data_IF_490194907824
#
_entry.id   IF_490194907824
#
_cell.length_a   1.000
_cell.length_b   1.000
_cell.length_c   1.000
_cell.angle_alpha   90.00
_cell.angle_beta   90.00
_cell.angle_gamma   90.00
#
_symmetry.space_group_name_H-M   'P 1'
#
loop_
_entity.id
_entity.type
_entity.pdbx_description
1 polymer ?
#
# COMPACT_ATOMS: atom_id res chain seq x y z
N UNK A 1 7.43 6.71 10.84
CA UNK A 1 7.61 5.54 11.13
C UNK A 1 8.18 4.90 9.54
N UNK A 2 8.77 3.56 9.65
CA UNK A 2 8.96 3.09 8.60
C UNK A 2 7.85 2.36 8.31
N UNK A 3 7.28 1.70 7.39
CA UNK A 3 6.28 1.20 6.75
C UNK A 3 6.40 -0.18 7.12
N UNK A 4 5.05 -1.12 6.84
CA UNK A 4 5.26 -2.39 7.11
C UNK A 4 4.04 -2.89 5.86
N UNK A 5 3.82 -2.23 4.88
CA UNK A 5 3.10 -2.68 4.28
C UNK A 5 1.72 -3.04 3.95
N UNK A 6 0.74 -1.55 4.94
CA UNK A 6 -0.48 -1.86 5.49
C UNK A 6 -0.37 -0.26 5.33
N UNK A 7 -1.63 0.08 5.68
CA UNK A 7 -2.13 1.62 5.76
C UNK A 7 -1.80 2.14 7.04
N UNK A 8 -2.01 1.71 8.42
CA UNK A 8 -2.05 2.22 9.74
C UNK A 8 -1.00 1.94 10.53
N UNK A 9 -0.88 3.10 11.06
CA UNK A 9 0.47 4.06 12.26
C UNK A 9 0.60 3.57 13.59
N UNK A 10 1.25 3.64 14.17
CA UNK A 10 0.81 3.82 15.92
C UNK A 10 0.55 5.27 16.04
N UNK A 11 -0.01 6.36 15.50
CA UNK A 11 -1.06 7.22 15.58
C UNK A 11 -2.42 6.81 15.77
N UNK A 12 -3.05 5.37 15.72
CA UNK A 12 -4.36 4.90 16.04
C UNK A 12 -4.22 4.16 16.85
N UNK A 13 -5.55 4.21 18.05
CA UNK A 13 -5.19 3.47 19.14
C UNK A 13 -5.65 2.04 19.18
N UNK A 14 -6.11 1.35 18.05
CA UNK A 14 -5.88 -0.11 17.67
C UNK A 14 -4.80 -0.71 16.59
N UNK A 15 -3.86 0.14 16.71
CA UNK A 15 -2.44 -0.21 16.34
C UNK A 15 -1.95 -1.31 16.26
N UNK A 16 -1.42 -2.57 15.62
CA UNK A 16 -1.39 -4.02 15.55
C UNK A 16 0.80 -3.59 15.84
N UNK A 17 0.94 -3.61 17.14
CA UNK A 17 2.57 -3.77 17.61
C UNK A 17 3.29 -4.89 17.49
N UNK A 18 2.98 -6.09 17.93
CA UNK A 18 3.36 -7.39 17.23
C UNK A 18 3.61 -7.79 15.57
N UNK A 19 3.12 -7.16 14.89
CA UNK A 19 3.77 -7.88 13.56
C UNK A 19 4.95 -6.86 13.06
N UNK A 20 5.53 -8.31 12.77
CA UNK A 20 6.94 -7.82 12.45
C UNK A 20 7.44 -6.89 11.57
N UNK A 21 8.61 -6.39 11.49
CA UNK A 21 8.64 -5.05 10.66
C UNK A 21 9.58 -5.84 9.84
N UNK A 22 9.31 -5.39 8.07
CA UNK A 22 9.38 -6.06 6.89
C UNK A 22 11.03 -5.33 6.51
N UNK A 23 11.83 -6.22 6.28
CA UNK A 23 13.24 -5.75 6.33
C UNK A 23 13.62 -5.72 4.95
N UNK A 24 14.70 -4.55 4.15
CA UNK A 24 15.17 -4.73 3.15
C UNK A 24 16.00 -5.92 2.30
N UNK A 25 15.42 -7.03 1.40
CA UNK A 25 15.95 -7.97 1.21
C UNK A 25 16.05 -8.19 -0.34
N UNK A 26 17.31 -7.67 -1.06
CA UNK A 26 17.66 -7.58 -2.54
C UNK A 26 17.61 -8.96 -3.40
N UNK A 27 18.26 -9.41 -2.77
CA UNK A 27 17.85 -11.27 -2.86
C UNK A 27 16.96 -11.88 -2.71
N UNK A 28 15.86 -11.54 -1.70
CA UNK A 28 14.78 -12.28 -1.69
C UNK A 28 13.64 -11.58 -2.98
N UNK A 29 14.02 -10.30 -3.08
CA UNK A 29 13.08 -9.16 -4.11
C UNK A 29 13.69 -10.20 -5.42
N UNK A 30 14.50 -10.13 -5.85
CA UNK A 30 15.40 -10.80 -6.89
C UNK A 30 14.48 -12.37 -7.46
N UNK A 31 14.99 -13.25 -5.95
CA UNK A 31 14.08 -14.35 -6.43
C UNK A 31 12.74 -14.24 -6.86
N UNK A 32 12.18 -13.40 -6.19
CA UNK A 32 10.29 -13.23 -6.64
C UNK A 32 10.40 -12.86 -7.63
N UNK A 33 11.32 -11.74 -8.61
CA UNK A 33 11.13 -11.09 -9.10
C UNK A 33 11.50 -11.94 -10.50
N UNK A 34 12.14 -13.04 -10.23
CA UNK A 34 12.31 -14.31 -11.42
C UNK A 34 11.49 -15.01 -11.49
N UNK A 35 10.76 -15.37 -10.54
CA UNK A 35 9.67 -16.55 -9.95
C UNK A 35 8.51 -16.33 -10.45
N UNK A 36 8.00 -14.64 -11.47
CA UNK A 36 7.31 -13.24 -12.18
C UNK A 36 7.30 -13.76 -13.25
N UNK A 37 8.38 -14.19 -14.03
CA UNK A 37 8.38 -14.66 -14.99
C UNK A 37 8.84 -13.46 -15.83
N UNK A 38 8.48 -11.95 -15.14
CA UNK A 38 8.60 -10.76 -15.89
C UNK A 38 9.76 -10.38 -16.50
N UNK A 39 10.00 -9.82 -17.71
CA UNK A 39 11.07 -9.65 -18.39
C UNK A 39 10.80 -7.86 -18.70
N UNK A 40 11.89 -6.96 -18.53
CA UNK A 40 12.09 -5.47 -18.94
C UNK A 40 11.72 -4.69 -17.98
N UNK A 41 11.64 -3.33 -18.53
CA UNK A 41 11.05 -2.15 -17.58
C UNK A 41 10.03 -2.39 -16.38
N UNK A 42 9.70 -2.07 -15.74
CA UNK A 42 8.50 -2.01 -14.54
C UNK A 42 7.97 -0.18 -15.03
N UNK A 43 7.36 0.39 -15.05
CA UNK A 43 7.18 1.78 -15.53
C UNK A 43 6.12 2.15 -14.38
N UNK A 44 7.01 3.29 -13.39
CA UNK A 44 6.23 3.81 -12.12
C UNK A 44 5.79 5.39 -12.69
N UNK A 45 4.71 5.67 -12.94
CA UNK A 45 4.02 6.71 -13.10
C UNK A 45 3.60 7.35 -11.45
N UNK A 46 4.83 8.64 -11.26
CA UNK A 46 4.91 9.83 -10.00
C UNK A 46 4.57 11.08 -10.56
N UNK A 47 4.01 11.57 -9.60
CA UNK A 47 3.37 13.59 -10.01
C UNK A 47 4.10 14.25 -8.52
N UNK A 48 4.67 15.41 -8.53
CA UNK A 48 4.27 16.31 -7.67
C UNK A 48 3.76 16.19 -6.45
N UNK A 49 2.17 16.11 -6.95
CA UNK A 49 0.74 16.64 -6.39
C UNK A 49 0.89 14.95 -5.55
N UNK A 50 1.06 13.71 -5.92
CA UNK A 50 1.01 13.09 -5.39
C UNK A 50 1.06 12.77 -3.78
N UNK A 51 2.38 13.91 -3.70
CA UNK A 51 2.67 13.58 -2.40
C UNK A 51 3.91 14.87 -1.61
N UNK A 52 4.01 14.84 -1.21
CA UNK A 52 5.67 16.74 -1.07
C UNK A 52 6.81 15.39 -0.83
N UNK A 53 7.38 15.58 -2.33
CA UNK A 53 8.66 14.37 -2.58
C UNK A 53 8.59 13.33 -3.05
N UNK A 54 7.20 13.09 -3.79
CA UNK A 54 7.05 11.74 -4.67
C UNK A 54 7.83 11.62 -6.01
N UNK A 55 8.39 12.97 -6.65
CA UNK A 55 9.60 12.64 -7.64
C UNK A 55 10.87 11.89 -7.01
N UNK A 56 11.22 12.12 -5.89
CA UNK A 56 12.79 12.04 -4.98
C UNK A 56 12.68 10.45 -5.10
N UNK A 57 11.18 10.33 -3.87
CA UNK A 57 10.91 8.99 -3.22
C UNK A 57 10.96 8.02 -4.73
N UNK A 58 10.14 7.72 -5.79
CA UNK A 58 10.12 6.73 -6.86
C UNK A 58 11.76 6.97 -7.52
N UNK A 59 12.45 7.29 -7.24
CA UNK A 59 13.81 7.75 -7.72
C UNK A 59 14.76 6.35 -6.79
N UNK A 60 14.20 7.21 -5.46
CA UNK A 60 15.10 6.25 -4.70
C UNK A 60 14.79 4.97 -4.31
N UNK A 61 13.54 4.58 -5.03
CA UNK A 61 12.49 3.49 -4.88
C UNK A 61 13.34 2.83 -6.64
N UNK A 62 13.38 3.60 -7.94
CA UNK A 62 14.16 2.76 -8.80
C UNK A 62 15.69 2.11 -8.02
N UNK A 63 16.26 3.43 -7.61
CA UNK A 63 17.51 2.75 -7.06
C UNK A 63 17.62 1.42 -6.65
N UNK A 64 16.95 1.65 -5.48
CA UNK A 64 16.67 0.50 -4.48
C UNK A 64 16.44 -0.88 -5.31
N UNK A 65 15.17 -1.10 -6.22
CA UNK A 65 15.04 -1.92 -7.17
C UNK A 65 15.87 -2.52 -8.13
N UNK A 66 17.08 -1.58 -8.20
CA UNK A 66 18.10 -1.42 -9.22
C UNK A 66 19.15 -3.15 -8.43
N UNK A 67 19.26 -2.79 -7.06
CA UNK A 67 19.90 -3.48 -6.51
C UNK A 67 19.23 -4.95 -6.23
N UNK A 68 18.14 -5.06 -6.85
CA UNK A 68 17.65 -6.41 -6.96
C UNK A 68 17.31 -7.16 -8.69
N UNK A 69 17.91 -6.33 -9.21
CA UNK A 69 17.97 -6.51 -10.56
C UNK A 69 16.78 -6.16 -11.59
N UNK A 70 15.96 -5.17 -11.18
CA UNK A 70 14.96 -5.26 -11.18
C UNK A 70 14.84 -3.55 -11.64
N UNK A 71 14.53 -3.38 -13.14
CA UNK A 71 14.55 -2.22 -13.22
C UNK A 71 13.41 -1.40 -13.43
N UNK A 72 13.08 -0.24 -12.63
CA UNK A 72 12.13 0.20 -12.62
C UNK A 72 12.29 1.65 -13.58
N UNK A 73 11.42 2.30 -14.84
CA UNK A 73 11.37 3.15 -15.03
C UNK A 73 10.50 4.29 -14.76
N UNK A 74 10.39 5.71 -13.87
CA UNK A 74 9.92 6.57 -13.57
C UNK A 74 9.69 7.27 -14.27
N UNK A 75 8.42 7.44 -14.58
CA UNK A 75 7.78 8.24 -15.69
C UNK A 75 7.04 10.10 -14.41
N UNK A 76 7.28 11.02 -14.34
CA UNK A 76 7.04 12.22 -14.05
C UNK A 76 5.55 13.01 -15.23
N UNK A 77 4.67 12.33 -14.30
CA UNK A 77 3.50 12.98 -14.70
C UNK A 77 3.23 14.25 -14.78
N UNK A 78 2.50 15.22 -15.40
CA UNK A 78 2.36 16.54 -14.97
C UNK A 78 0.86 16.55 -14.11
N UNK A 79 0.96 17.63 -13.43
CA UNK A 79 0.58 17.77 -11.84
C UNK A 79 -0.67 18.16 -12.23
N UNK A 80 -1.54 18.66 -13.46
CA UNK A 80 -2.69 18.78 -13.93
C UNK A 80 -3.16 17.02 -14.65
N UNK A 81 -4.31 17.11 -14.01
CA UNK A 81 -5.12 15.75 -14.76
C UNK A 81 -4.03 14.33 -14.28
N UNK A 82 -3.37 14.29 -13.12
CA UNK A 82 -2.52 13.36 -12.47
C UNK A 82 -3.82 12.69 -11.52
N UNK A 83 -4.65 12.45 -11.01
CA UNK A 83 -5.95 12.28 -10.20
C UNK A 83 -6.97 11.56 -10.89
N UNK A 84 -7.27 12.24 -12.40
CA UNK A 84 -8.28 12.02 -13.38
C UNK A 84 -7.54 11.10 -14.19
N UNK A 85 -6.14 10.96 -14.49
CA UNK A 85 -6.00 10.24 -15.61
C UNK A 85 -4.63 9.03 -15.65
N UNK A 86 -4.20 9.32 -14.24
CA UNK A 86 -3.09 8.29 -13.81
C UNK A 86 -3.60 7.60 -12.15
N UNK A 87 -3.99 8.09 -11.53
CA UNK A 87 -4.43 7.55 -9.58
C UNK A 87 -5.65 6.98 -10.47
N UNK A 88 -5.81 5.65 -9.87
CA UNK A 88 -6.89 4.84 -10.12
C UNK A 88 -7.30 4.08 -11.85
N UNK A 89 -5.99 4.47 -12.51
CA UNK A 89 -6.31 4.33 -14.00
C UNK A 89 -5.07 3.96 -14.68
N UNK A 90 -3.70 4.21 -14.45
CA UNK A 90 -2.53 3.19 -14.35
C UNK A 90 -2.06 2.12 -12.96
N UNK A 91 -1.69 1.00 -13.80
CA UNK A 91 -1.83 -0.11 -12.80
C UNK A 91 -0.73 -0.16 -11.54
N UNK A 92 0.56 1.34 -12.10
CA UNK A 92 1.93 1.26 -10.85
C UNK A 92 1.83 2.50 -10.95
N UNK A 93 1.80 3.08 -9.87
CA UNK A 93 1.83 4.95 -9.63
C UNK A 93 1.27 4.94 -8.22
N UNK A 94 2.14 6.29 -8.01
CA UNK A 94 2.11 6.50 -6.81
C UNK A 94 0.59 7.43 -6.27
N UNK A 95 0.44 6.71 -5.05
CA UNK A 95 -0.82 7.21 -3.98
C UNK A 95 -0.37 7.86 -2.72
N UNK A 96 -0.96 9.01 -2.41
CA UNK A 96 -1.04 9.93 -1.17
C UNK A 96 -2.27 9.72 -0.37
N UNK A 97 -1.93 9.22 0.84
CA UNK A 97 -3.40 8.93 2.00
C UNK A 97 -3.02 10.10 3.29
N UNK A 98 -4.07 10.51 3.42
CA UNK A 98 -3.84 11.47 4.58
C UNK A 98 -4.80 10.62 5.52
N UNK A 99 -4.18 10.41 7.00
CA UNK A 99 -4.90 10.24 8.53
C UNK A 99 -6.25 10.25 8.47
N UNK A 100 -7.64 9.31 8.51
CA UNK A 100 -8.36 9.93 9.33
C UNK A 100 -8.95 8.88 10.05
N UNK A 101 -10.03 9.78 11.16
CA UNK A 101 -10.29 9.81 12.55
C UNK A 101 -9.85 8.16 13.29
N UNK A 102 -10.57 7.72 12.19
CA UNK A 102 -10.52 5.87 12.76
C UNK A 102 -9.77 5.33 11.79
N UNK A 103 -9.35 4.06 11.87
CA UNK A 103 -8.15 3.03 11.12
C UNK A 103 -9.65 2.09 10.44
N UNK A 104 -10.63 2.12 10.88
CA UNK A 104 -12.15 1.67 9.89
C UNK A 104 -12.29 2.53 8.52
N UNK A 105 -12.06 3.65 8.85
CA UNK A 105 -12.18 4.91 7.99
C UNK A 105 -11.53 4.74 7.00
N UNK A 106 -10.16 4.51 6.95
CA UNK A 106 -8.84 4.30 6.09
C UNK A 106 -9.34 2.51 5.52
N UNK A 107 -9.24 1.74 5.90
CA UNK A 107 -9.82 0.55 5.43
C UNK A 107 -11.04 0.65 4.74
N UNK A 108 -11.96 1.70 5.04
CA UNK A 108 -13.19 1.31 4.66
C UNK A 108 -13.02 2.27 2.92
N UNK A 109 -12.57 3.12 3.29
CA UNK A 109 -12.21 4.19 1.98
C UNK A 109 -11.35 3.93 0.88
N UNK A 110 -10.15 2.97 1.48
CA UNK A 110 -8.86 2.58 0.77
C UNK A 110 -8.65 0.96 0.33
N UNK A 111 -8.87 0.33 0.68
CA UNK A 111 -8.90 -0.67 0.54
C UNK A 111 -10.41 -1.86 0.30
N UNK A 112 -11.60 -1.66 1.28
CA UNK A 112 -12.72 -2.27 0.97
C UNK A 112 -13.02 -2.34 -0.71
N UNK A 113 -13.23 -3.47 -0.82
CA UNK A 113 -13.28 -4.12 -2.09
C UNK A 113 -13.95 -3.09 -3.25
N UNK A 114 -15.22 -2.86 -2.62
CA UNK A 114 -16.34 -1.84 -3.40
C UNK A 114 -15.90 -0.87 -3.51
N UNK A 115 -14.73 -0.01 -2.32
CA UNK A 115 -14.35 1.18 -2.41
C UNK A 115 -14.00 1.88 -3.67
N UNK A 116 -14.98 3.36 -3.65
CA UNK A 116 -14.11 3.86 -4.95
C UNK A 116 -12.99 4.75 -5.38
N UNK A 117 -12.30 4.79 -3.93
CA UNK A 117 -10.66 5.00 -3.77
C UNK A 117 -10.17 4.15 -3.40
N UNK A 118 -10.08 2.95 -3.91
CA UNK A 118 -9.59 1.75 -3.64
C UNK A 118 -8.33 1.89 -4.89
N UNK A 119 -7.41 2.23 -4.53
CA UNK A 119 -5.90 2.70 -5.20
C UNK A 119 -4.93 1.52 -5.58
N UNK A 120 -5.40 0.27 -4.86
CA UNK A 120 -4.52 -0.61 -4.71
C UNK A 120 -5.14 -1.82 -5.81
N UNK A 121 -6.27 -1.93 -5.89
CA UNK A 121 -6.87 -2.64 -6.71
C UNK A 121 -6.85 -3.66 -5.68
N UNK A 122 -6.93 -3.86 -4.42
CA UNK A 122 -6.82 -4.95 -3.54
C UNK A 122 -8.27 -5.61 -3.58
N UNK A 123 -8.46 -6.98 -3.95
CA UNK A 123 -10.06 -7.37 -3.72
C UNK A 123 -9.90 -8.37 -2.67
N UNK A 124 -10.00 -8.57 -1.58
CA UNK A 124 -9.99 -10.02 -0.80
C UNK A 124 -11.23 -9.88 0.07
N UNK A 125 -11.92 -10.92 -0.16
CA UNK A 125 -13.72 -11.50 0.80
C UNK A 125 -13.04 -11.36 2.12
N UNK A 126 -12.10 -12.19 2.69
CA UNK A 126 -11.82 -12.17 3.60
C UNK A 126 -11.38 -10.85 4.51
N UNK A 127 -10.39 -10.41 3.72
CA UNK A 127 -10.61 -8.71 4.28
C UNK A 127 -12.27 -7.28 4.53
N UNK A 128 -12.98 -8.21 3.73
CA UNK A 128 -13.96 -7.38 3.38
C UNK A 128 -14.62 -7.85 4.66
N UNK A 129 -14.69 -8.83 4.83
CA UNK A 129 -15.66 -9.60 6.46
C UNK A 129 -15.05 -9.18 7.33
N UNK A 130 -13.98 -9.54 7.37
CA UNK A 130 -13.14 -8.58 9.23
C UNK A 130 -13.48 -7.24 9.18
N UNK A 131 -13.79 -6.32 8.02
CA UNK A 131 -13.70 -4.96 8.23
C UNK A 131 -15.19 -4.80 9.06
N UNK A 132 -16.06 -5.56 8.10
CA UNK A 132 -17.47 -5.33 8.95
C UNK A 132 -17.84 -5.99 10.19
N UNK A 133 -16.63 -7.45 10.33
CA UNK A 133 -17.06 -7.61 11.70
C UNK A 133 -16.34 -6.58 12.99
N UNK A 134 -15.25 -6.38 12.43
CA UNK A 134 -14.32 -5.19 13.52
C UNK A 134 -15.14 -3.53 13.92
N UNK A 135 -15.92 -3.61 12.92
CA UNK A 135 -17.08 -2.35 12.75
C UNK A 135 -18.01 -2.21 14.04
N UNK A 136 -18.32 -3.51 13.73
CA UNK A 136 -19.53 -4.22 14.76
C UNK A 136 -18.62 -3.89 16.30
N UNK A 137 -17.84 -4.62 16.48
CA UNK A 137 -17.08 -5.06 17.57
C UNK A 137 -16.64 -4.12 18.76
N UNK A 138 -17.46 -3.90 19.70
CA UNK A 138 -17.17 -2.99 21.07
C UNK A 138 -16.17 -3.57 21.99
N UNK A 139 -16.08 -4.54 22.20
CA UNK A 139 -15.03 -5.02 22.84
C UNK A 139 -12.71 -4.57 21.90
N UNK A 140 -12.42 -4.14 22.69
CA UNK A 140 -11.19 -3.40 21.58
C UNK A 140 -10.15 -4.65 21.70
N UNK A 141 -9.97 -5.29 22.42
CA UNK A 141 -8.94 -6.35 22.46
C UNK A 141 -9.50 -7.80 21.42
N UNK A 142 -10.68 -7.60 20.95
CA UNK A 142 -11.30 -8.55 19.83
C UNK A 142 -10.80 -7.74 19.26
N UNK A 143 -11.34 -6.30 18.94
CA UNK A 143 -10.99 -5.29 17.75
C UNK A 143 -9.92 -4.97 17.23
N UNK A 144 -9.28 -5.00 18.33
CA UNK A 144 -7.63 -4.90 17.95
C UNK A 144 -7.13 -6.12 17.07
N UNK A 145 -7.77 -7.16 17.72
CA UNK A 145 -7.19 -8.78 17.19
C UNK A 145 -7.70 -8.43 15.55
N UNK A 146 -8.87 -8.46 15.14
CA UNK A 146 -9.67 -8.25 13.95
C UNK A 146 -8.77 -7.47 13.03
N UNK A 147 -8.41 -6.37 13.44
CA UNK A 147 -7.70 -5.03 12.62
C UNK A 147 -6.22 -5.81 12.50
N UNK A 148 -5.43 -6.67 13.39
CA UNK A 148 -4.11 -7.14 13.30
C UNK A 148 -4.11 -8.23 11.98
N UNK A 149 -5.39 -8.92 12.14
CA UNK A 149 -5.51 -9.91 11.17
C UNK A 149 -5.68 -9.43 9.33
N UNK A 150 -6.50 -8.02 9.66
CA UNK A 150 -6.73 -7.16 8.17
C UNK A 150 -5.39 -6.69 7.89
N UNK A 151 -4.53 -6.11 8.94
CA UNK A 151 -3.04 -5.44 8.58
C UNK A 151 -1.95 -6.64 7.98
N UNK A 152 -2.15 -8.04 8.62
CA UNK A 152 -1.53 -9.19 8.07
C UNK A 152 -1.67 -10.06 6.55
N UNK A 153 -3.31 -9.17 6.30
CA UNK A 153 -3.37 -10.09 5.10
C UNK A 153 -3.69 -8.89 4.11
N UNK A 154 -3.34 -7.62 4.04
CA UNK A 154 -2.67 -6.16 3.48
C UNK A 154 -1.42 -6.65 3.42
N UNK A 155 -0.47 -6.77 4.74
CA UNK A 155 0.95 -6.98 4.20
C UNK A 155 1.50 -8.16 3.26
N UNK A 156 0.80 -9.22 3.79
CA UNK A 156 1.04 -9.85 2.86
C UNK A 156 0.33 -10.72 1.72
N UNK A 157 -0.79 -9.95 0.81
CA UNK A 157 -1.54 -10.37 -0.33
C UNK A 157 -1.83 -8.99 -0.73
N UNK A 158 -1.50 -7.83 -0.07
CA UNK A 158 -1.89 -6.67 -1.17
C UNK A 158 -0.90 -6.08 -1.85
#
# INVERSE_FOLDING_TARGET
AIGNDFPINAAYQLFPEDIEQRVFDPDKAKFHYQKSGHSGPVLLRTSEDAFPGAVDAAQLFQQSCAKAGITIEVKREPSDGYWSEVWLKQPFSTGGWNGRSTQDQIYSTAYLSTAAWNDTHFFNENFDKLLIEARAEFDQDKRKNLYREMAIIVRDQG
#
